data_IF_233957693172
#
_entry.id   IF_233957693172
#
_cell.length_a   1.000
_cell.length_b   1.000
_cell.length_c   1.000
_cell.angle_alpha   90.00
_cell.angle_beta   90.00
_cell.angle_gamma   90.00
#
_symmetry.space_group_name_H-M   'P 1'
#
loop_
_entity.id
_entity.type
_entity.pdbx_description
1 polymer ?
#
# COMPACT_ATOMS: atom_id res chain seq x y z
N UNK A 1 -21.38 22.73 -15.64
CA UNK A 1 -21.32 21.51 -14.59
C UNK A 1 -20.73 21.20 -15.66
N UNK A 2 -19.35 20.29 -15.66
CA UNK A 2 -18.71 19.18 -16.18
C UNK A 2 -17.58 18.75 -15.66
N UNK A 3 -17.86 18.29 -14.19
CA UNK A 3 -16.50 18.26 -13.39
C UNK A 3 -17.26 16.40 -13.04
N UNK A 4 -17.95 15.88 -13.48
CA UNK A 4 -18.25 14.33 -13.00
C UNK A 4 -17.66 13.43 -13.99
N UNK A 5 -17.23 13.35 -15.34
CA UNK A 5 -16.76 12.66 -15.92
C UNK A 5 -15.21 12.43 -15.86
N UNK A 6 -14.53 13.41 -15.18
CA UNK A 6 -13.08 13.04 -15.18
C UNK A 6 -12.12 13.00 -13.91
N UNK A 7 -13.13 12.42 -12.94
CA UNK A 7 -12.69 11.75 -11.68
C UNK A 7 -11.90 10.70 -12.33
N UNK A 8 -12.40 9.64 -12.65
CA UNK A 8 -11.97 8.25 -13.37
C UNK A 8 -10.44 8.31 -13.95
N UNK A 9 -10.71 9.95 -14.85
CA UNK A 9 -9.45 9.84 -15.75
C UNK A 9 -8.10 10.05 -15.39
N UNK A 10 -8.18 11.24 -14.25
CA UNK A 10 -7.08 11.11 -13.42
C UNK A 10 -6.65 10.11 -12.52
N UNK A 11 -7.38 8.78 -12.10
CA UNK A 11 -7.24 7.81 -11.44
C UNK A 11 -6.44 6.65 -12.22
N UNK A 12 -6.85 6.75 -13.60
CA UNK A 12 -6.01 5.59 -14.23
C UNK A 12 -4.85 6.23 -14.79
N UNK A 13 -4.10 7.81 -14.84
CA UNK A 13 -3.24 8.47 -14.91
C UNK A 13 -2.27 8.17 -13.96
N UNK A 14 -2.84 8.56 -12.23
CA UNK A 14 -2.12 8.26 -11.50
C UNK A 14 -1.66 6.51 -11.39
N UNK A 15 -2.45 5.73 -11.56
CA UNK A 15 -1.86 4.41 -11.58
C UNK A 15 -1.03 4.53 -12.64
N UNK A 16 -1.05 4.66 -13.84
CA UNK A 16 -0.11 4.01 -14.69
C UNK A 16 1.42 5.06 -14.36
N UNK A 17 1.36 6.06 -13.83
CA UNK A 17 2.43 7.11 -12.66
C UNK A 17 2.85 6.37 -11.91
N UNK A 18 1.99 5.48 -10.79
CA UNK A 18 2.18 4.67 -9.95
C UNK A 18 3.26 3.30 -9.92
N UNK A 19 3.23 2.74 -10.69
CA UNK A 19 3.58 1.70 -11.86
C UNK A 19 4.97 1.91 -12.01
N UNK A 20 4.87 2.74 -13.04
CA UNK A 20 6.44 3.49 -13.30
C UNK A 20 7.06 3.80 -12.28
N UNK A 21 6.95 4.72 -11.10
CA UNK A 21 7.86 4.34 -10.19
C UNK A 21 8.07 3.41 -9.60
N UNK A 22 7.00 2.72 -9.29
CA UNK A 22 7.72 1.01 -8.49
C UNK A 22 8.55 0.24 -9.23
N UNK A 23 8.33 0.31 -10.59
CA UNK A 23 9.37 -0.03 -11.78
C UNK A 23 11.24 0.41 -11.52
N UNK A 24 10.67 1.35 -10.86
CA UNK A 24 12.38 2.35 -10.45
C UNK A 24 13.07 1.91 -9.09
N UNK A 25 12.41 0.86 -8.53
CA UNK A 25 12.54 -0.03 -7.20
C UNK A 25 12.54 -1.80 -7.17
N UNK A 26 11.58 -2.35 -7.97
CA UNK A 26 11.81 -3.41 -8.20
C UNK A 26 11.20 -4.10 -9.72
N UNK A 27 11.60 -5.24 -9.59
CA UNK A 27 11.40 -6.06 -11.14
C UNK A 27 10.37 -7.33 -10.61
N UNK A 28 9.95 -7.31 -9.41
CA UNK A 28 9.07 -8.05 -8.75
C UNK A 28 7.30 -8.01 -9.13
N UNK A 29 7.25 -9.17 -10.34
CA UNK A 29 5.42 -8.86 -10.96
C UNK A 29 4.49 -8.36 -10.46
N UNK A 30 4.62 -9.02 -9.20
CA UNK A 30 3.27 -9.49 -8.21
C UNK A 30 3.42 -7.76 -7.33
N UNK A 31 4.69 -7.49 -6.63
CA UNK A 31 4.60 -6.24 -6.69
C UNK A 31 4.43 -4.60 -7.27
N UNK A 32 4.55 -5.11 -8.71
CA UNK A 32 3.89 -4.16 -9.89
C UNK A 32 2.87 -4.22 -10.44
N UNK A 33 2.17 -5.28 -10.22
CA UNK A 33 0.75 -5.65 -10.28
C UNK A 33 0.06 -4.86 -8.75
N UNK A 34 0.32 -5.01 -7.95
CA UNK A 34 -0.11 -4.46 -6.45
C UNK A 34 -0.28 -3.00 -6.57
N UNK A 35 1.04 -2.29 -7.51
CA UNK A 35 1.10 -0.61 -7.30
C UNK A 35 0.01 -0.47 -8.71
N UNK A 36 -0.10 -0.94 -9.68
CA UNK A 36 -1.20 -0.54 -10.27
C UNK A 36 -2.41 -0.68 -9.95
N UNK A 37 -2.68 -1.93 -9.40
CA UNK A 37 -4.26 -1.90 -8.94
C UNK A 37 -4.25 -1.16 -7.20
N UNK A 38 -3.48 -0.60 -6.96
CA UNK A 38 -4.01 0.02 -5.56
C UNK A 38 -5.12 1.20 -5.58
N UNK A 39 -5.09 1.52 -6.90
CA UNK A 39 -6.47 2.54 -6.28
C UNK A 39 -7.52 2.20 -7.14
N UNK A 40 -7.53 0.40 -7.73
CA UNK A 40 -8.81 0.25 -8.63
C UNK A 40 -10.07 0.12 -8.26
N UNK A 41 -10.50 0.54 -6.91
CA UNK A 41 -11.65 0.51 -6.12
C UNK A 41 -11.99 1.92 -6.63
N UNK A 42 -11.48 3.13 -7.21
CA UNK A 42 -11.97 4.77 -7.37
C UNK A 42 -13.06 4.41 -8.98
N UNK A 43 -12.79 3.19 -9.51
CA UNK A 43 -13.17 3.08 -10.17
C UNK A 43 -15.10 2.30 -10.37
N UNK A 44 -15.43 1.65 -9.02
CA UNK A 44 -16.35 0.93 -8.33
C UNK A 44 -17.04 2.15 -7.30
N UNK A 45 -16.52 3.26 -6.70
CA UNK A 45 -17.02 3.66 -5.39
C UNK A 45 -18.44 4.29 -5.98
N UNK A 46 -19.32 4.78 -5.66
CA UNK A 46 -20.69 5.51 -6.00
C UNK A 46 -20.41 7.14 -6.23
N UNK A 47 -20.84 7.46 -7.30
CA UNK A 47 -20.26 9.24 -7.91
C UNK A 47 -20.70 10.21 -6.95
N UNK A 48 -21.71 9.99 -6.07
CA UNK A 48 -21.70 10.18 -5.18
C UNK A 48 -21.14 10.73 -3.96
N UNK A 49 -19.70 10.04 -3.88
CA UNK A 49 -18.99 9.74 -3.04
C UNK A 49 -17.70 10.82 -3.54
N UNK A 50 -17.81 10.80 -4.78
CA UNK A 50 -16.76 11.78 -5.88
C UNK A 50 -16.64 13.21 -5.00
N UNK A 51 -15.26 13.71 -5.35
CA UNK A 51 -13.96 13.42 -5.53
C UNK A 51 -13.19 12.55 -4.53
N UNK A 52 -13.63 12.50 -3.34
CA UNK A 52 -12.99 11.61 -2.25
C UNK A 52 -12.96 10.09 -2.35
N UNK A 53 -13.83 9.60 -2.94
CA UNK A 53 -13.62 8.00 -3.37
C UNK A 53 -13.95 7.48 -2.02
N UNK A 54 -14.48 7.17 -0.92
CA UNK A 54 -14.97 7.35 0.49
C UNK A 54 -14.81 5.62 0.10
N UNK A 55 -13.94 4.79 0.57
CA UNK A 55 -14.40 3.37 0.79
C UNK A 55 -13.48 2.82 -0.45
N UNK A 56 -12.79 3.22 -1.46
CA UNK A 56 -12.28 2.37 -2.50
C UNK A 56 -11.23 1.89 -1.82
N UNK A 57 -10.52 1.76 -1.00
CA UNK A 57 -9.64 0.93 -0.54
C UNK A 57 -10.11 -0.66 -0.21
N UNK A 58 -11.55 -0.80 0.51
CA UNK A 58 -11.89 -1.66 0.82
C UNK A 58 -12.74 -2.26 -0.55
N UNK A 59 -13.09 -1.48 -1.63
CA UNK A 59 -14.16 -2.12 -2.57
C UNK A 59 -12.89 -2.35 -3.44
N UNK A 60 -11.46 -1.74 -3.80
CA UNK A 60 -10.86 -1.95 -4.01
C UNK A 60 -10.07 -3.65 -3.62
N UNK A 61 -10.23 -3.67 -2.55
CA UNK A 61 -9.59 -4.78 -2.27
C UNK A 61 -10.65 -6.45 -2.61
N UNK A 62 -12.06 -5.96 -1.77
CA UNK A 62 -12.95 -6.85 -2.44
C UNK A 62 -13.08 -7.41 -4.05
N UNK A 63 -12.63 -6.23 -4.96
CA UNK A 63 -13.08 -6.51 -6.35
C UNK A 63 -11.93 -7.63 -7.37
N UNK A 64 -10.57 -7.41 -6.24
CA UNK A 64 -9.45 -8.03 -7.33
C UNK A 64 -8.86 -9.47 -7.66
N UNK A 65 -9.92 -9.94 -6.65
CA UNK A 65 -10.09 -11.64 -6.48
C UNK A 65 -10.58 -11.88 -8.00
N UNK A 66 -12.03 -11.26 -8.21
CA UNK A 66 -12.84 -11.39 -9.44
C UNK A 66 -12.25 -10.66 -10.30
N UNK A 67 -11.02 -10.08 -10.51
CA UNK A 67 -10.25 -9.49 -11.62
C UNK A 67 -9.30 -10.77 -11.95
N UNK A 68 -8.63 -11.20 -10.99
CA UNK A 68 -7.72 -12.10 -10.75
C UNK A 68 -8.38 -13.24 -11.69
N UNK A 69 -9.54 -13.80 -11.33
CA UNK A 69 -10.10 -15.15 -11.65
C UNK A 69 -10.18 -14.85 -13.40
N UNK A 70 -11.13 -13.57 -13.71
CA UNK A 70 -11.29 -13.07 -15.25
C UNK A 70 -9.71 -13.03 -16.11
N UNK A 71 -9.04 -12.34 -15.50
CA UNK A 71 -7.61 -12.54 -16.60
C UNK A 71 -6.93 -13.16 -16.38
N UNK A 72 -7.10 -13.99 -15.43
CA UNK A 72 -5.72 -15.72 -15.08
C UNK A 72 -4.55 -14.67 -13.98
N UNK A 73 -4.63 -13.91 -13.10
CA UNK A 73 -3.67 -13.31 -12.57
C UNK A 73 -3.20 -14.59 -11.85
N UNK A 74 -2.00 -14.94 -11.36
CA UNK A 74 -1.41 -15.63 -10.34
C UNK A 74 -1.97 -15.27 -8.81
N UNK A 75 -1.72 -16.22 -7.93
CA UNK A 75 -2.61 -16.06 -6.73
C UNK A 75 -2.00 -15.07 -5.71
N UNK A 76 -0.31 -14.79 -5.85
CA UNK A 76 0.37 -14.21 -5.17
C UNK A 76 0.41 -12.85 -5.72
N UNK A 77 -0.09 -12.62 -6.99
CA UNK A 77 -0.41 -11.29 -7.18
C UNK A 77 -1.43 -10.77 -7.19
N UNK A 78 -2.73 -11.67 -6.54
CA UNK A 78 -3.99 -11.08 -6.26
C UNK A 78 -3.48 -10.55 -4.89
N UNK A 79 -3.14 -11.60 -4.42
CA UNK A 79 -2.98 -11.35 -2.90
C UNK A 79 -2.45 -10.23 -2.42
N UNK A 80 -0.99 -10.05 -3.14
CA UNK A 80 -0.11 -8.57 -3.02
C UNK A 80 -1.05 -7.62 -3.12
N UNK A 81 -1.94 -7.56 -4.39
CA UNK A 81 -2.91 -6.29 -5.01
C UNK A 81 -3.95 -6.20 -3.98
N UNK A 82 -4.89 -7.00 -3.15
CA UNK A 82 -5.54 -7.15 -2.46
C UNK A 82 -4.91 -5.91 -0.79
N UNK A 83 -3.93 -6.46 -0.49
CA UNK A 83 -3.00 -6.16 0.89
C UNK A 83 -2.82 -4.71 0.19
N UNK A 84 -1.95 -4.17 -0.85
CA UNK A 84 -1.67 -2.39 -1.58
C UNK A 84 -2.79 -1.72 -1.61
N UNK A 85 -4.11 -2.06 -2.12
CA UNK A 85 -5.67 -1.47 -2.26
C UNK A 85 -5.74 -1.32 -0.48
N UNK A 86 -5.94 -2.39 0.30
CA UNK A 86 -6.51 -2.46 1.40
C UNK A 86 -5.67 -0.74 1.88
N UNK A 87 -4.42 -0.63 2.22
CA UNK A 87 -3.68 -0.62 3.06
C UNK A 87 -2.86 0.48 2.69
N UNK A 88 -2.87 0.75 1.40
CA UNK A 88 -2.17 2.45 0.78
C UNK A 88 -2.28 3.51 1.27
N UNK A 89 -3.67 4.17 1.67
CA UNK A 89 -3.93 4.88 2.04
C UNK A 89 -3.54 5.41 3.77
N UNK A 90 -3.51 3.89 4.38
CA UNK A 90 -3.50 3.81 6.04
C UNK A 90 -1.97 3.86 6.04
N UNK A 91 -1.08 3.82 5.09
CA UNK A 91 0.27 3.60 5.40
C UNK A 91 0.70 5.23 5.27
N UNK A 92 0.05 5.92 4.55
CA UNK A 92 0.23 7.36 4.21
C UNK A 92 -0.29 8.26 5.90
N UNK A 93 -1.04 7.51 6.32
CA UNK A 93 -1.93 8.24 7.56
C UNK A 93 -1.72 7.88 9.30
N UNK A 94 -1.03 6.15 9.20
CA UNK A 94 -0.86 5.62 10.38
C UNK A 94 0.23 7.04 11.26
N UNK A 95 -0.08 7.37 12.61
CA UNK A 95 1.04 7.66 13.67
C UNK A 95 0.84 6.81 14.47
N UNK A 96 0.56 6.26 15.30
CA UNK A 96 0.38 4.90 15.99
C UNK A 96 0.85 3.70 15.49
N UNK A 97 2.53 3.80 16.69
CA UNK A 97 3.15 2.56 16.44
C UNK A 97 2.87 1.20 16.23
N UNK A 98 1.50 1.16 16.67
CA UNK A 98 1.23 -0.28 17.02
C UNK A 98 0.15 -0.83 15.72
N UNK A 99 -0.73 0.32 14.76
CA UNK A 99 -1.09 0.43 13.76
C UNK A 99 -0.28 0.19 12.61
N UNK A 100 1.01 0.99 12.43
CA UNK A 100 2.39 0.83 12.10
C UNK A 100 3.10 -0.65 11.69
N UNK A 101 3.23 -1.25 12.77
CA UNK A 101 3.53 -2.68 12.93
C UNK A 101 2.54 -3.15 12.68
N UNK A 102 0.93 -3.50 13.06
CA UNK A 102 0.19 -4.45 12.37
C UNK A 102 0.17 -4.00 11.03
N UNK A 103 0.81 -3.24 10.31
CA UNK A 103 0.51 -2.70 8.74
C UNK A 103 2.19 -3.65 8.04
N UNK A 104 3.16 -3.73 8.95
CA UNK A 104 4.66 -4.41 8.00
C UNK A 104 4.57 -5.67 8.90
N UNK A 105 3.37 -6.11 10.06
CA UNK A 105 3.62 -7.57 9.71
C UNK A 105 2.54 -8.67 8.74
N UNK A 106 1.73 -7.24 8.82
CA UNK A 106 0.85 -7.93 7.92
C UNK A 106 1.48 -8.13 6.49
N UNK A 107 1.99 -7.78 6.10
CA UNK A 107 3.22 -7.48 4.61
C UNK A 107 3.88 -8.39 4.45
N UNK A 108 4.60 -8.57 5.78
CA UNK A 108 5.91 -9.70 6.04
C UNK A 108 5.15 -10.93 5.37
N UNK A 109 4.11 -11.17 6.25
CA UNK A 109 3.11 -12.54 5.90
C UNK A 109 2.27 -12.76 4.47
N UNK A 110 2.27 -11.67 3.41
CA UNK A 110 1.32 -11.60 2.77
C UNK A 110 3.12 -11.75 1.35
N UNK A 111 2.55 -12.32 0.46
CA UNK A 111 3.57 -12.39 -0.96
C UNK A 111 3.76 -11.11 -1.45
N UNK A 112 3.32 -10.07 -1.02
CA UNK A 112 4.29 -8.40 -1.45
C UNK A 112 5.47 -8.06 -0.59
N UNK A 113 5.36 -9.01 0.43
CA UNK A 113 6.42 -8.06 1.44
C UNK A 113 6.68 -6.64 1.98
N UNK A 114 7.48 -7.10 3.03
CA UNK A 114 7.55 -5.88 3.26
C UNK A 114 8.33 -4.66 2.53
N UNK A 115 9.16 -5.38 2.25
CA UNK A 115 9.69 -4.51 1.18
C UNK A 115 9.00 -3.81 -0.62
N UNK A 116 8.19 -5.02 -0.78
CA UNK A 116 7.27 -4.81 -1.48
C UNK A 116 6.34 -3.97 -1.50
N UNK A 117 5.89 -3.81 -0.40
CA UNK A 117 4.68 -3.20 0.26
C UNK A 117 5.18 -1.52 0.62
N UNK A 118 6.24 -1.37 0.87
CA UNK A 118 7.34 -0.40 1.08
C UNK A 118 7.17 0.81 -0.23
N UNK A 119 7.46 -0.13 -0.85
CA UNK A 119 7.78 0.18 -2.49
C UNK A 119 6.48 0.70 -3.15
N UNK A 120 5.36 0.09 -3.20
CA UNK A 120 3.74 0.49 -3.60
C UNK A 120 3.60 2.06 -2.87
N UNK A 121 3.89 2.27 -1.82
CA UNK A 121 3.34 3.42 -0.82
C UNK A 121 4.75 4.45 -1.20
N UNK A 122 5.69 4.26 -1.19
CA UNK A 122 6.71 4.32 -1.97
C UNK A 122 5.96 5.51 -3.05
N UNK A 123 5.46 4.52 -4.12
CA UNK A 123 5.43 4.83 -5.51
C UNK A 123 4.26 5.63 -5.64
N UNK A 124 2.90 5.23 -4.90
CA UNK A 124 1.95 5.93 -4.78
C UNK A 124 2.29 7.87 -4.25
N UNK A 125 3.20 7.77 -3.57
CA UNK A 125 3.92 9.10 -3.10
C UNK A 125 4.64 9.89 -4.44
N UNK A 126 4.75 9.22 -4.81
CA UNK A 126 6.01 9.85 -5.85
C UNK A 126 5.51 10.08 -7.13
N UNK A 127 4.37 9.14 -7.19
CA UNK A 127 3.69 9.14 -8.94
C UNK A 127 3.17 10.15 -9.52
N UNK A 128 2.85 11.29 -8.72
CA UNK A 128 2.16 12.51 -8.62
C UNK A 128 2.66 13.47 -9.38
N UNK A 129 4.06 13.40 -10.18
CA UNK A 129 4.76 13.88 -10.43
C UNK A 129 6.31 14.59 -9.65
N UNK A 130 6.08 14.10 -8.80
CA UNK A 130 6.61 14.66 -7.31
C UNK A 130 8.96 13.93 -7.42
N UNK A 131 9.75 15.02 -7.01
CA UNK A 131 10.72 14.48 -7.69
C UNK A 131 11.26 13.81 -5.59
N UNK A 132 10.91 11.95 -6.21
CA UNK A 132 10.99 11.19 -5.29
C UNK A 132 11.32 12.11 -3.56
N UNK A 133 10.18 12.37 -3.08
CA UNK A 133 10.01 13.00 -1.82
C UNK A 133 10.31 12.06 -0.72
N UNK A 134 10.85 12.05 0.51
CA UNK A 134 10.68 10.86 1.49
C UNK A 134 9.14 11.13 1.88
N UNK A 135 9.08 9.52 2.44
CA UNK A 135 7.79 9.11 3.19
C UNK A 135 8.52 8.03 3.81
N UNK A 136 7.99 8.55 5.49
CA UNK A 136 8.25 8.60 6.55
C UNK A 136 8.10 6.90 6.84
N UNK A 137 6.80 6.04 5.99
CA UNK A 137 6.20 4.67 6.18
C UNK A 137 7.00 3.88 5.11
N UNK A 138 7.54 4.27 4.42
CA UNK A 138 8.20 3.79 3.06
C UNK A 138 9.54 3.42 3.53
N UNK A 139 10.20 4.46 4.06
CA UNK A 139 11.69 4.65 4.28
C UNK A 139 11.77 4.04 5.40
N UNK A 140 11.39 3.87 6.65
CA UNK A 140 11.42 2.94 7.73
C UNK A 140 11.27 1.97 7.73
N UNK A 141 10.48 1.52 7.13
CA UNK A 141 9.47 -0.06 6.80
C UNK A 141 9.92 -1.10 7.12
N UNK A 142 11.24 -1.56 6.55
CA UNK A 142 12.09 -2.58 6.39
C UNK A 142 13.17 -2.25 7.84
N UNK A 143 13.37 -1.15 8.25
CA UNK A 143 14.12 -1.00 9.74
C UNK A 143 13.18 -1.48 10.78
N UNK A 144 11.91 -0.77 10.73
CA UNK A 144 11.01 -1.32 11.63
C UNK A 144 10.76 -2.64 11.57
N UNK A 145 10.26 -3.52 10.63
CA UNK A 145 10.51 -4.76 10.65
C UNK A 145 11.86 -5.67 11.25
N UNK A 146 12.52 -5.06 11.16
CA UNK A 146 13.95 -5.38 11.37
C UNK A 146 13.94 -5.27 13.69
N UNK A 147 13.47 -4.06 13.84
CA UNK A 147 13.48 -3.72 15.52
C UNK A 147 12.00 -4.99 15.94
N UNK A 148 10.56 -4.95 15.08
CA UNK A 148 9.88 -6.11 15.72
C UNK A 148 10.19 -7.77 15.62
N UNK A 149 11.12 -7.78 14.67
CA UNK A 149 11.56 -9.07 14.39
C UNK A 149 12.54 -9.68 16.33
N UNK A 150 13.85 -8.16 16.10
CA UNK A 150 14.50 -8.48 17.34
C UNK A 150 13.78 -8.48 18.88
N UNK A 151 12.74 -7.52 19.01
CA UNK A 151 11.64 -7.79 20.19
C UNK A 151 11.60 -8.52 20.77
N UNK A 152 10.89 -9.54 19.24
CA UNK A 152 10.36 -10.45 19.41
C UNK A 152 10.78 -11.93 19.66
N UNK A 153 12.21 -11.65 19.78
CA UNK A 153 13.19 -13.00 20.41
C UNK A 153 12.83 -12.52 21.50
N UNK A 154 12.70 -11.46 22.58
CA UNK A 154 12.81 -11.47 23.80
C UNK A 154 11.17 -11.16 24.38
N UNK A 155 10.27 -11.02 23.78
CA UNK A 155 9.18 -10.82 24.45
C UNK A 155 7.56 -10.90 23.12
N UNK A 156 6.57 -11.27 23.11
CA UNK A 156 5.62 -11.50 22.34
C UNK A 156 4.48 -10.29 22.90
N UNK A 157 4.71 -9.18 24.04
CA UNK A 157 4.08 -8.48 24.17
C UNK A 157 4.21 -7.57 23.26
N UNK A 158 2.31 -6.86 23.21
CA UNK A 158 2.33 -6.20 21.89
C UNK A 158 2.53 -4.70 22.69
N UNK A 159 2.98 -4.46 23.53
CA UNK A 159 3.51 -2.86 24.72
C UNK A 159 5.09 -2.83 23.64
N UNK A 160 5.79 -3.89 24.35
CA UNK A 160 6.65 -3.68 23.96
C UNK A 160 7.25 -3.95 22.36
N UNK A 161 6.26 -4.55 21.38
CA UNK A 161 6.88 -4.31 20.33
C UNK A 161 6.37 -3.07 19.76
N UNK A 162 5.10 -2.48 20.38
CA UNK A 162 4.95 -1.05 19.89
C UNK A 162 5.82 0.67 20.21
N UNK A 163 6.96 -0.16 21.50
CA UNK A 163 7.96 0.41 21.89
C UNK A 163 9.49 0.61 20.91
N UNK A 164 9.41 -0.75 20.83
CA UNK A 164 10.36 -0.94 19.91
C UNK A 164 10.17 -0.26 18.77
N UNK A 165 9.04 -0.21 17.82
CA UNK A 165 8.47 0.60 16.39
C UNK A 165 8.67 1.96 16.80
N UNK A 166 8.19 2.28 18.15
CA UNK A 166 8.41 4.10 18.58
C UNK A 166 10.11 4.79 18.71
N UNK A 167 10.48 3.86 18.98
CA UNK A 167 12.19 4.06 18.97
C UNK A 167 12.50 4.38 17.73
N UNK A 168 12.41 3.10 16.97
CA UNK A 168 13.11 3.46 15.50
C UNK A 168 12.07 4.02 14.60
N UNK A 169 10.87 4.65 14.46
CA UNK A 169 10.62 6.07 14.58
C UNK A 169 11.27 7.42 14.45
N UNK A 170 11.69 7.22 16.03
CA UNK A 170 12.22 8.43 16.10
C UNK A 170 13.85 8.69 16.23
N UNK A 171 14.37 7.57 15.63
CA UNK A 171 15.93 7.99 15.43
C UNK A 171 16.06 7.95 13.70
#
# INVERSE_FOLDING_TARGET
MLSSRWGSFYAYIHSALVLGKAAERTREHHVLCAALLHDIGKGVTDPSLWPRHIGHEKAGAEMIPALGEKYGLPDDWIAASQYAARYHMAAHTAKKAGKIAEMILGAARNPIGVDGFATVVWADHNGRGRENVPNAFADSATDVYKAIVEASKHSHDPSKIAQAVSKTLKG
#
